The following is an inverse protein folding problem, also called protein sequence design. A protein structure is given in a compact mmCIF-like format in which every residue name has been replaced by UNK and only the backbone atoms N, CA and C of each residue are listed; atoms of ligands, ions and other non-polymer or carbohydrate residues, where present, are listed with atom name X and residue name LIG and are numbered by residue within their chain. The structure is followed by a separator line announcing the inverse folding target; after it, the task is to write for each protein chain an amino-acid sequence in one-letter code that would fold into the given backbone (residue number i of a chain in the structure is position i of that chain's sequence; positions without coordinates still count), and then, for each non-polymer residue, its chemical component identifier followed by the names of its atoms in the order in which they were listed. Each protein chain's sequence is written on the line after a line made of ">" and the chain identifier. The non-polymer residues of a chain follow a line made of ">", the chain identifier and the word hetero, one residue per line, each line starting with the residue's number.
data_IF_575379174701
#
_entry.id   IF_575379174701
#
_cell.length_a   1.000
_cell.length_b   1.000
_cell.length_c   1.000
_cell.angle_alpha   90.00
_cell.angle_beta   90.00
_cell.angle_gamma   90.00
#
_symmetry.space_group_name_H-M   'P 1'
#
loop_
_entity.id
_entity.type
_entity.pdbx_description
1 polymer ?
#
# COMPACT_ATOMS: atom_id res chain seq x y z
N UNK A 1 10.25 5.37 8.46
CA UNK A 1 8.72 4.68 8.40
C UNK A 1 8.33 4.36 7.05
N UNK A 2 8.05 3.41 6.92
CA UNK A 2 7.76 3.07 5.12
C UNK A 2 5.84 3.80 5.49
N UNK A 3 5.34 4.11 4.45
CA UNK A 3 4.27 4.60 4.30
C UNK A 3 3.48 3.53 2.80
N UNK A 4 2.00 3.41 2.72
CA UNK A 4 1.28 3.24 1.85
C UNK A 4 0.34 4.37 1.23
N UNK A 5 0.03 4.41 0.32
CA UNK A 5 -0.92 5.02 -0.15
C UNK A 5 -1.89 4.33 -1.13
N UNK A 6 -2.98 4.62 -0.77
CA UNK A 6 -4.34 3.73 -2.09
C UNK A 6 -5.12 5.10 -2.92
N UNK A 7 -4.60 5.00 -3.74
CA UNK A 7 -4.95 6.18 -4.78
C UNK A 7 -6.69 5.94 -4.94
N UNK A 8 -7.74 6.70 -5.31
CA UNK A 8 -9.29 5.88 -5.50
C UNK A 8 -9.32 4.93 -5.72
N UNK A 9 -9.23 4.47 -4.17
CA UNK A 9 -9.80 2.71 -4.45
C UNK A 9 -11.01 2.81 -4.24
N UNK A 10 -11.66 1.39 -4.88
CA UNK A 10 -12.93 1.74 -5.70
C UNK A 10 -13.44 0.59 -4.80
N UNK A 11 -12.85 -0.67 -4.41
CA UNK A 11 -13.89 -1.49 -3.48
C UNK A 11 -13.23 -1.86 -1.81
N UNK A 12 -14.51 -1.75 -1.38
CA UNK A 12 -14.38 -1.52 0.14
C UNK A 12 -13.71 -2.77 1.06
N UNK A 13 -13.61 -3.89 0.64
CA UNK A 13 -13.33 -4.85 1.49
C UNK A 13 -11.81 -4.48 0.81
N UNK A 14 -10.97 -4.30 -0.09
CA UNK A 14 -10.01 -4.22 -0.16
C UNK A 14 -9.09 -3.54 0.49
N UNK A 15 -9.59 -2.27 0.16
CA UNK A 15 -9.17 -0.91 1.27
C UNK A 15 -9.31 -1.58 3.44
N UNK A 16 -10.13 -2.21 3.56
CA UNK A 16 -10.34 -2.82 4.71
C UNK A 16 -8.97 -3.87 5.06
N UNK A 17 -8.95 -4.30 4.29
CA UNK A 17 -7.87 -5.71 3.73
C UNK A 17 -6.19 -5.13 4.23
N UNK A 18 -6.29 -4.05 3.60
CA UNK A 18 -4.67 -3.03 3.09
C UNK A 18 -5.07 -2.40 4.86
N UNK A 19 -5.95 -1.76 5.69
CA UNK A 19 -6.20 -1.34 6.79
C UNK A 19 -5.47 -2.35 8.02
N UNK A 20 -6.14 -3.36 7.75
CA UNK A 20 -5.56 -4.30 9.00
C UNK A 20 -3.87 -4.29 8.27
N UNK A 21 -3.45 -4.87 7.56
CA UNK A 21 -2.10 -4.97 6.99
C UNK A 21 -1.36 -3.77 7.34
N UNK A 22 -1.64 -2.71 7.14
CA UNK A 22 -1.19 -1.29 7.76
C UNK A 22 -1.22 -1.27 9.27
N UNK A 23 -2.24 -1.91 10.15
CA UNK A 23 -1.82 -1.85 11.59
C UNK A 23 -1.13 -3.42 12.18
N UNK A 24 -1.21 -4.23 11.43
CA UNK A 24 -0.49 -5.31 11.44
C UNK A 24 1.14 -4.98 11.63
N UNK A 25 1.18 -3.87 10.46
CA UNK A 25 3.02 -3.75 10.10
C UNK A 25 3.05 -2.32 10.82
N UNK A 26 2.53 -1.69 11.33
CA UNK A 26 2.67 0.08 12.01
C UNK A 26 3.09 0.89 11.35
N UNK A 27 2.49 0.63 9.30
CA UNK A 27 2.74 1.41 7.85
C UNK A 27 1.27 2.12 8.52
N UNK A 28 1.71 3.93 8.49
CA UNK A 28 0.68 4.77 8.17
C UNK A 28 0.16 4.48 7.03
N UNK A 29 -1.34 4.59 6.78
CA UNK A 29 -2.26 4.41 5.73
C UNK A 29 -2.68 6.00 5.24
N UNK A 30 -2.17 5.92 3.77
CA UNK A 30 -2.80 7.27 2.79
C UNK A 30 -4.05 6.71 1.51
N UNK A 31 -4.93 7.34 2.21
CA UNK A 31 -6.57 7.31 0.88
C UNK A 31 -6.05 8.87 0.45
N UNK A 32 -6.17 8.67 -0.96
CA UNK A 32 -6.02 9.68 -1.86
C UNK A 32 -6.93 10.25 -3.16
N UNK A 33 -7.84 10.85 -3.17
CA UNK A 33 -8.73 11.19 -3.83
C UNK A 33 -10.22 11.43 -3.30
N UNK A 34 -11.00 11.07 -4.34
CA UNK A 34 -12.36 10.69 -4.57
C UNK A 34 -12.69 8.73 -4.09
N UNK A 35 -12.94 8.39 -3.19
CA UNK A 35 -13.58 6.72 -2.67
C UNK A 35 -15.00 7.13 -3.44
N UNK A 36 -15.44 5.84 -3.99
CA UNK A 36 -16.88 5.44 -4.38
C UNK A 36 -17.21 5.16 -3.18
N UNK A 37 -17.03 5.14 -1.92
CA UNK A 37 -17.77 4.83 -0.77
C UNK A 37 -16.96 5.29 0.41
N UNK A 38 -17.75 5.32 1.28
CA UNK A 38 -17.31 5.79 2.90
C UNK A 38 -16.14 5.08 3.83
N UNK A 39 -14.83 5.72 4.18
CA UNK A 39 -13.96 4.98 4.96
C UNK A 39 -14.54 4.00 6.31
N UNK A 40 -15.94 5.21 6.55
CA UNK A 40 -16.80 4.37 7.82
C UNK A 40 -17.70 3.34 7.00
N UNK A 41 -17.38 3.07 6.11
CA UNK A 41 -18.09 1.76 5.43
C UNK A 41 -18.30 0.81 6.58
N UNK A 42 -19.59 0.04 6.49
CA UNK A 42 -19.65 -1.33 7.02
C UNK A 42 -18.60 -2.58 6.42
N UNK A 43 -18.36 -2.41 5.04
CA UNK A 43 -17.63 -3.27 4.32
C UNK A 43 -16.03 -2.90 4.78
N UNK A 44 -15.75 -1.87 4.61
CA UNK A 44 -14.36 -1.44 5.12
C UNK A 44 -14.30 -1.85 6.20
N UNK A 45 -14.82 -1.59 7.33
CA UNK A 45 -14.86 -1.99 8.93
C UNK A 45 -14.61 -3.66 9.02
N UNK A 46 -15.64 -4.04 8.52
CA UNK A 46 -15.99 -5.64 8.29
C UNK A 46 -14.09 -6.77 8.22
N UNK A 47 -13.72 -5.99 7.25
CA UNK A 47 -12.40 -6.71 6.95
C UNK A 47 -11.08 -6.64 7.80
N UNK A 48 -11.24 -5.14 8.75
CA UNK A 48 -10.39 -4.50 9.58
C UNK A 48 -11.19 -4.07 10.72
N UNK A 49 -12.06 -4.58 11.44
CA UNK A 49 -12.75 -4.47 12.42
C UNK A 49 -11.77 -4.24 14.01
N UNK A 50 -11.82 -5.46 14.41
CA UNK A 50 -10.83 -5.92 15.13
C UNK A 50 -9.63 -4.93 15.72
N UNK A 51 -9.17 -4.44 14.31
CA UNK A 51 -7.94 -3.68 14.27
C UNK A 51 -8.04 -1.85 13.74
N UNK A 52 -9.06 -1.88 13.56
CA UNK A 52 -9.37 -0.12 13.09
C UNK A 52 -9.15 0.85 13.93
N UNK A 53 -9.11 0.45 15.43
CA UNK A 53 -8.07 1.83 16.30
C UNK A 53 -6.54 1.60 16.20
N UNK A 54 -6.11 0.52 15.95
CA UNK A 54 -4.48 0.68 15.40
C UNK A 54 -4.18 1.05 14.22
N UNK A 55 -5.51 1.37 13.19
CA UNK A 55 -4.85 1.88 11.92
C UNK A 55 -4.47 3.73 11.93
N UNK A 56 -3.00 3.80 11.61
CA UNK A 56 -2.81 5.35 11.37
C UNK A 56 -3.62 5.89 9.82
N UNK A 57 -4.56 6.38 10.04
CA UNK A 57 -5.18 6.64 8.39
C UNK A 57 -5.16 8.00 8.31
N UNK A 58 -4.69 8.22 7.26
CA UNK A 58 -4.28 9.62 6.77
C UNK A 58 -5.30 9.72 5.14
N UNK A 59 -5.88 11.15 5.49
CA UNK A 59 -6.55 11.21 4.32
C UNK A 59 -6.12 12.99 3.21
N UNK A 60 -6.31 12.41 2.33
CA UNK A 60 -5.77 13.95 1.04
C UNK A 60 -6.54 13.77 0.22
N UNK A 61 -6.86 15.23 -0.22
CA UNK A 61 -7.92 15.64 -1.76
C UNK A 61 -7.51 14.86 -2.39
N UNK A 62 -6.30 15.00 -2.84
CA UNK A 62 -5.26 14.72 -4.36
C UNK A 62 -4.14 14.31 -3.91
N UNK A 63 -3.06 13.67 -4.87
CA UNK A 63 -1.65 13.38 -4.71
C UNK A 63 -1.03 14.69 -4.41
N UNK A 64 -1.09 16.02 -4.54
CA UNK A 64 -0.53 17.04 -4.55
C UNK A 64 -0.89 17.26 -3.24
N UNK A 65 -1.75 17.28 -2.45
CA UNK A 65 -2.07 17.11 -0.97
C UNK A 65 -1.23 16.35 -0.47
N UNK A 66 -1.10 15.09 -0.47
CA UNK A 66 -0.49 13.88 -0.11
C UNK A 66 1.11 14.33 -0.06
N UNK A 67 1.62 14.64 -1.46
CA UNK A 67 3.00 15.54 -1.34
C UNK A 67 3.50 16.44 -0.44
N UNK A 68 2.30 17.32 -0.15
CA UNK A 68 2.74 18.81 0.51
C UNK A 68 2.86 18.11 2.15
N UNK A 69 2.10 17.02 2.20
CA UNK A 69 1.45 16.24 3.61
C UNK A 69 3.14 15.73 3.67
N UNK A 70 4.12 15.03 3.30
CA UNK A 70 4.83 14.13 3.09
C UNK A 70 6.15 15.07 2.48
N UNK A 71 6.59 16.26 2.79
CA UNK A 71 8.32 16.65 2.25
C UNK A 71 9.03 15.71 2.31
N UNK A 72 9.72 15.67 1.42
CA UNK A 72 10.78 15.06 1.00
C UNK A 72 10.77 13.64 0.84
N UNK A 73 9.66 12.98 0.73
CA UNK A 73 9.59 11.71 0.84
C UNK A 73 9.67 11.06 -0.74
N UNK A 74 10.56 10.28 -1.06
CA UNK A 74 9.97 9.20 -2.02
C UNK A 74 8.80 8.56 -2.13
N UNK A 75 8.00 8.86 -3.75
CA UNK A 75 6.80 8.40 -3.96
C UNK A 75 7.42 6.77 -5.03
N UNK A 76 6.87 5.65 -4.85
CA UNK A 76 7.13 4.32 -6.03
C UNK A 76 5.59 4.75 -6.14
N UNK A 77 5.65 4.29 -7.44
CA UNK A 77 4.34 4.00 -8.19
C UNK A 77 3.92 2.47 -7.91
N UNK A 78 3.44 2.05 -8.40
CA UNK A 78 2.81 0.14 -8.35
C UNK A 78 2.13 -0.02 -9.52
N UNK A 79 2.46 -0.69 -10.18
CA UNK A 79 1.78 -0.48 -12.03
C UNK A 79 2.20 -1.42 -12.19
N UNK A 80 1.31 -2.63 -13.24
CA UNK A 80 1.16 -3.59 -14.12
C UNK A 80 2.49 -3.10 -15.35
N UNK A 81 2.38 -1.89 -15.34
CA UNK A 81 3.19 -1.25 -16.85
C UNK A 81 4.75 -0.85 -16.18
N UNK A 82 5.18 -0.84 -15.25
CA UNK A 82 6.40 -0.77 -14.91
C UNK A 82 7.67 -1.82 -15.48
N UNK A 83 8.36 -1.59 -16.05
CA UNK A 83 9.66 -2.32 -16.67
C UNK A 83 10.54 -3.09 -15.01
N UNK A 84 10.39 -2.26 -13.89
CA UNK A 84 11.37 -2.46 -13.12
C UNK A 84 10.54 -3.04 -12.04
N UNK A 85 11.16 -4.59 -11.36
CA UNK A 85 10.68 -5.23 -10.60
C UNK A 85 10.54 -4.25 -9.33
N UNK A 86 9.56 -4.73 -8.30
CA UNK A 86 9.91 -4.46 -6.68
C UNK A 86 10.98 -5.03 -6.13
N UNK A 87 11.16 -6.54 -6.46
CA UNK A 87 12.23 -6.98 -6.30
C UNK A 87 13.65 -6.70 -6.73
N UNK A 88 13.56 -5.90 -7.38
CA UNK A 88 14.83 -5.41 -7.93
C UNK A 88 15.38 -3.75 -7.15
N UNK A 89 14.09 -3.48 -6.77
CA UNK A 89 14.19 -2.19 -6.24
C UNK A 89 14.88 -1.76 -4.58
N UNK A 90 15.76 -0.88 -4.57
CA UNK A 90 16.00 -0.61 -3.29
C UNK A 90 15.11 0.47 -2.56
N UNK A 91 14.73 -0.28 -1.66
CA UNK A 91 13.98 0.28 -0.42
C UNK A 91 14.74 1.17 0.11
N UNK A 92 14.16 2.44 0.97
CA UNK A 92 14.61 2.90 2.10
C UNK A 92 13.49 3.64 3.14
N UNK A 93 14.25 3.92 3.99
CA UNK A 93 13.53 4.19 5.40
C UNK A 93 12.68 5.79 4.67
N UNK A 94 11.35 5.70 4.89
CA UNK A 94 10.19 7.00 4.45
C UNK A 94 9.72 6.76 3.38
N UNK A 95 9.90 5.87 2.62
CA UNK A 95 9.49 5.47 1.00
C UNK A 95 7.86 5.64 1.21
N UNK A 96 7.09 6.11 -0.01
CA UNK A 96 5.82 5.64 0.45
C UNK A 96 5.65 5.31 -0.92
N UNK A 97 4.70 3.97 -0.50
CA UNK A 97 4.24 3.39 -1.59
C UNK A 97 2.89 3.38 -2.61
N UNK A 98 2.69 3.67 -3.66
CA UNK A 98 1.16 4.33 -3.90
C UNK A 98 1.09 3.22 -5.00
N UNK A 99 -0.50 2.80 -4.54
CA UNK A 99 -0.90 1.70 -5.56
C UNK A 99 -2.54 2.38 -6.02
N UNK A 100 -2.80 1.98 -7.51
CA UNK A 100 -4.07 2.80 -8.03
C UNK A 100 -5.10 1.84 -7.93
N UNK A 101 -6.22 2.38 -8.32
CA UNK A 101 -7.72 1.92 -8.17
C UNK A 101 -7.93 0.39 -8.89
N UNK A 102 -8.71 -0.41 -8.31
CA UNK A 102 -8.43 -1.72 -8.58
C UNK A 102 -8.59 -2.26 -10.17
N UNK A 103 -9.47 -1.32 -10.93
CA UNK A 103 -9.79 -1.43 -12.02
C UNK A 103 -9.41 -0.84 -13.23
N UNK A 104 -8.85 0.59 -12.84
CA UNK A 104 -8.45 1.48 -13.94
C UNK A 104 -6.40 1.60 -13.99
N UNK A 105 -6.32 1.17 -12.45
CA UNK A 105 -4.35 1.57 -11.73
C UNK A 105 -4.40 2.98 -11.78
N UNK A 106 -2.99 3.37 -11.96
CA UNK A 106 -2.61 4.70 -11.59
C UNK A 106 -2.66 5.51 -13.26
N UNK A 107 -3.03 6.87 -12.77
CA UNK A 107 -3.45 7.84 -13.95
C UNK A 107 -2.28 7.27 -15.22
N UNK A 108 -2.23 7.39 -15.87
CA UNK A 108 -1.04 7.21 -17.03
C UNK A 108 -0.59 8.70 -17.38
N UNK A 109 -0.39 9.58 -17.18
CA UNK A 109 0.25 11.05 -16.90
C UNK A 109 0.93 10.91 -15.73
N UNK A 110 0.83 10.66 -14.35
CA UNK A 110 1.38 10.24 -12.93
C UNK A 110 2.83 9.58 -13.27
N UNK A 111 2.26 8.06 -13.88
CA UNK A 111 3.32 6.70 -14.33
C UNK A 111 4.16 8.02 -15.50
N UNK A 112 3.96 8.03 -16.24
CA UNK A 112 4.73 8.84 -17.48
C UNK A 112 5.69 9.81 -16.79
N UNK A 113 5.05 10.72 -15.92
CA UNK A 113 6.12 12.01 -14.87
C UNK A 113 6.98 11.23 -14.26
N UNK A 114 6.93 10.27 -13.45
CA UNK A 114 7.71 9.18 -12.60
C UNK A 114 7.57 8.25 -13.28
N UNK A 115 8.29 7.76 -14.25
CA UNK A 115 9.16 6.47 -14.89
C UNK A 115 10.00 5.43 -13.91
N UNK A 116 10.51 6.76 -13.55
CA UNK A 116 12.20 5.96 -12.76
C UNK A 116 11.29 5.25 -11.55
N UNK A 117 10.59 5.63 -10.99
CA UNK A 117 9.82 5.49 -9.75
C UNK A 117 8.51 4.67 -9.73
N UNK A 118 8.13 3.92 -11.14
CA UNK A 118 7.32 3.12 -11.40
C UNK A 118 7.87 1.86 -11.03
N UNK A 119 7.03 0.49 -10.76
CA UNK A 119 7.41 -1.05 -10.36
C UNK A 119 6.59 -1.58 -10.06
N UNK A 120 6.49 -2.64 -10.41
CA UNK A 120 5.83 -3.87 -11.09
C UNK A 120 5.67 -4.83 -10.10
N UNK A 121 5.53 -6.00 -9.89
CA UNK A 121 5.11 -7.65 -9.38
C UNK A 121 5.07 -7.98 -10.56
N UNK A 122 6.39 -8.76 -10.76
CA UNK A 122 6.16 -9.81 -12.02
C UNK A 122 4.68 -10.83 -12.38
N UNK A 123 4.21 -10.98 -13.05
CA UNK A 123 3.71 -12.29 -13.42
C UNK A 123 3.73 -13.22 -14.17
N UNK A 124 4.01 -14.42 -13.81
CA UNK A 124 4.25 -15.55 -14.50
C UNK A 124 3.55 -15.92 -15.45
N UNK A 125 2.44 -16.07 -15.37
CA UNK A 125 1.09 -16.54 -15.99
C UNK A 125 0.73 -15.07 -16.81
N UNK A 126 0.82 -15.02 -18.13
CA UNK A 126 0.22 -14.35 -18.95
C UNK A 126 -1.18 -14.13 -18.74
N UNK A 127 -1.60 -15.29 -18.56
CA UNK A 127 -3.35 -14.72 -18.88
C UNK A 127 -3.93 -14.14 -17.72
N UNK A 128 -2.98 -13.33 -16.67
CA UNK A 128 -3.40 -13.17 -15.48
C UNK A 128 -3.03 -11.70 -15.50
N UNK A 129 -3.54 -10.19 -15.33
CA UNK A 129 -3.43 -9.38 -15.71
C UNK A 129 -2.70 -8.40 -14.15
N UNK A 130 -3.04 -8.61 -13.30
CA UNK A 130 -2.94 -8.11 -12.06
C UNK A 130 -3.29 -9.08 -10.43
N UNK A 131 -2.86 -9.04 -9.87
CA UNK A 131 -3.02 -9.04 -8.66
C UNK A 131 -4.55 -8.34 -7.74
N UNK A 132 -5.13 -8.86 -7.05
CA UNK A 132 -5.75 -8.19 -5.97
C UNK A 132 -5.12 -7.47 -5.16
N UNK A 133 -5.63 -6.21 -5.14
CA UNK A 133 -4.92 -4.44 -4.66
C UNK A 133 -4.52 -5.19 -2.97
N UNK A 134 -5.34 -5.69 -2.17
CA UNK A 134 -4.55 -6.33 -0.96
C UNK A 134 -3.20 -6.78 -0.73
N UNK A 135 -3.40 -8.25 -1.68
CA UNK A 135 -2.76 -8.91 -1.78
C UNK A 135 -0.99 -8.05 -2.52
N UNK A 136 -1.40 -7.36 -3.31
CA UNK A 136 -0.29 -6.69 -4.18
C UNK A 136 0.58 -5.65 -2.77
N UNK A 137 -0.45 -5.15 -2.13
CA UNK A 137 -0.11 -4.08 -1.17
C UNK A 137 1.48 -4.98 -0.36
N UNK A 138 0.52 -6.30 0.21
CA UNK A 138 1.10 -7.01 1.14
C UNK A 138 2.51 -7.29 0.23
N UNK A 139 2.62 -7.95 -0.76
CA UNK A 139 3.90 -8.36 -1.30
C UNK A 139 4.73 -7.31 -1.01
N UNK A 140 4.56 -6.23 -1.70
CA UNK A 140 5.68 -4.94 -1.96
C UNK A 140 6.23 -4.71 -0.26
N UNK A 141 5.30 -4.04 0.66
CA UNK A 141 5.01 -3.62 1.77
C UNK A 141 6.11 -4.69 2.54
N UNK A 142 5.78 -6.17 2.35
CA UNK A 142 6.73 -6.92 3.55
C UNK A 142 8.14 -7.33 2.61
N UNK A 143 8.29 -7.12 1.30
CA UNK A 143 9.65 -6.93 1.11
C UNK A 143 10.76 -5.81 0.99
N UNK A 144 9.84 -4.20 1.38
CA UNK A 144 10.13 -3.00 2.17
C UNK A 144 10.58 -3.17 3.09
N UNK A 145 9.69 -3.77 3.96
CA UNK A 145 10.07 -4.17 5.36
C UNK A 145 11.41 -5.01 5.37
N UNK A 146 11.19 -5.76 4.86
CA UNK A 146 12.69 -6.84 4.63
C UNK A 146 13.77 -6.15 4.66
N UNK A 147 14.29 -5.01 3.71
CA UNK A 147 15.21 -4.39 2.95
C UNK A 147 15.43 -3.40 3.78
N UNK A 148 14.55 -2.74 4.50
CA UNK A 148 14.73 -1.73 6.11
C UNK A 148 15.15 -2.35 7.03
N UNK A 149 15.12 -3.27 7.13
CA UNK A 149 15.60 -3.87 8.48
C UNK A 149 14.43 -3.96 9.78
N UNK A 150 13.37 -3.05 9.21
CA UNK A 150 12.24 -3.59 9.84
C UNK A 150 11.57 -4.90 10.90
N UNK A 151 11.86 -5.58 10.00
CA UNK A 151 11.62 -7.26 10.75
C UNK A 151 12.46 -7.81 11.23
N UNK A 152 13.81 -7.35 11.53
CA UNK A 152 14.66 -7.62 12.14
C UNK A 152 14.63 -7.88 13.59
N UNK A 153 15.16 -9.12 14.32
CA UNK A 153 14.62 -9.14 16.09
C UNK A 153 13.15 -9.15 16.46
N UNK A 154 12.52 -9.30 15.52
CA UNK A 154 10.63 -9.18 15.56
C UNK A 154 10.70 -11.10 15.50
N UNK A 155 10.34 -11.55 16.92
CA UNK A 155 9.49 -12.72 16.95
C UNK A 155 8.72 -12.98 15.69
N UNK A 156 8.58 -14.51 15.21
CA UNK A 156 6.86 -14.86 15.01
C UNK A 156 6.10 -14.71 16.17
N UNK A 157 5.02 -14.70 16.20
CA UNK A 157 4.11 -14.42 17.13
C UNK A 157 4.11 -15.17 17.93
N UNK A 158 4.36 -14.94 19.74
CA UNK A 158 4.63 -15.95 20.50
C UNK A 158 2.42 -15.84 20.82
N UNK A 159 2.64 -17.18 21.22
CA UNK A 159 1.28 -17.56 22.11
C UNK A 159 1.87 -17.53 23.24
N UNK A 160 1.55 -16.46 23.56
CA UNK A 160 1.38 -16.63 25.43
C UNK A 160 1.05 -17.92 25.73
N UNK A 161 1.32 -18.92 26.31
CA UNK A 161 1.41 -19.81 26.89
C UNK A 161 1.21 -19.40 28.20
N UNK A 162 -0.24 -19.82 28.47
CA UNK A 162 -0.73 -19.63 29.75
C UNK A 162 -0.38 -20.71 30.20
N UNK A 163 -0.04 -21.04 31.49
CA UNK A 163 -0.11 -21.93 32.55
C UNK A 163 -0.81 -22.13 33.01
#
# INVERSE_FOLDING_TARGET
>A
MLRVALFEPEIPPNTGNVARLCAATRTPLHVVGVTGFRLDDRAVRRAGLDYWPEVELHRHRDLDALRDALPGTRFLYLTTKAEVSYADWSFAEGDCMVFGPETRGLPEELLRANRKHCLTIPMLNPNVRSLNLATSVAVVLYEALRQTGALEGRRPWRVDGGE
#
